data_IF_440524479821
#
_entry.id   IF_440524479821
#
_cell.length_a   1.000
_cell.length_b   1.000
_cell.length_c   1.000
_cell.angle_alpha   90.00
_cell.angle_beta   90.00
_cell.angle_gamma   90.00
#
_symmetry.space_group_name_H-M   'P 1'
#
loop_
_entity.id
_entity.type
_entity.pdbx_description
1 polymer ?
#
# COMPACT_ATOMS: atom_id res chain seq x y z
N UNK A 1 26.93 -15.91 -55.24
CA UNK A 1 26.32 -17.52 -55.25
C UNK A 1 26.31 -17.49 -53.73
N UNK A 2 25.01 -17.14 -53.45
CA UNK A 2 23.98 -18.36 -53.14
C UNK A 2 24.24 -19.46 -52.06
N UNK A 3 23.93 -19.25 -50.44
CA UNK A 3 23.96 -19.90 -49.70
C UNK A 3 22.86 -19.22 -48.56
N UNK A 4 21.86 -18.84 -48.50
CA UNK A 4 20.81 -18.21 -48.03
C UNK A 4 19.45 -19.00 -47.92
N UNK A 5 18.45 -19.12 -47.11
CA UNK A 5 17.48 -20.18 -47.13
C UNK A 5 17.23 -21.65 -47.22
N UNK A 6 17.63 -22.23 -46.15
CA UNK A 6 17.21 -24.05 -46.32
C UNK A 6 16.66 -24.13 -44.55
N UNK A 7 16.48 -23.24 -43.78
CA UNK A 7 16.49 -23.68 -42.62
C UNK A 7 15.05 -22.63 -41.64
N UNK A 8 14.34 -22.57 -43.01
CA UNK A 8 12.90 -22.04 -42.35
C UNK A 8 12.04 -23.02 -43.00
N UNK A 9 11.12 -23.40 -42.04
CA UNK A 9 9.89 -24.42 -42.68
C UNK A 9 9.50 -25.49 -41.85
N UNK A 10 10.62 -26.40 -41.63
CA UNK A 10 10.28 -28.07 -40.89
C UNK A 10 9.91 -27.20 -39.33
N UNK A 11 10.19 -25.92 -38.66
CA UNK A 11 9.55 -26.08 -37.44
C UNK A 11 8.17 -25.47 -37.07
N UNK A 12 7.37 -25.51 -38.25
CA UNK A 12 6.09 -24.99 -37.72
C UNK A 12 5.14 -25.46 -37.44
N UNK A 13 5.03 -27.25 -38.42
CA UNK A 13 3.21 -27.94 -38.48
C UNK A 13 3.66 -28.77 -37.45
N UNK A 14 5.12 -29.23 -36.24
CA UNK A 14 4.51 -29.69 -35.04
C UNK A 14 4.21 -29.02 -33.41
N UNK A 15 3.34 -27.92 -33.91
CA UNK A 15 2.63 -27.44 -33.08
C UNK A 15 1.39 -27.23 -32.95
N UNK A 16 1.00 -28.19 -33.81
CA UNK A 16 -0.91 -28.20 -34.21
C UNK A 16 -1.67 -29.36 -33.49
N UNK A 17 -0.93 -30.42 -33.31
CA UNK A 17 -1.23 -31.20 -32.52
C UNK A 17 -0.99 -31.88 -31.21
N UNK A 18 -0.97 -30.93 -30.29
CA UNK A 18 -0.78 -31.64 -29.06
C UNK A 18 -1.55 -30.74 -27.76
N UNK A 19 -2.64 -31.38 -27.23
CA UNK A 19 -3.41 -31.12 -26.06
C UNK A 19 -4.53 -30.40 -26.07
N UNK A 20 -5.53 -31.01 -26.69
CA UNK A 20 -7.50 -30.95 -27.06
C UNK A 20 -7.27 -32.08 -25.86
N UNK A 21 -6.94 -32.54 -24.80
CA UNK A 21 -7.41 -33.10 -24.07
C UNK A 21 -7.44 -33.03 -22.59
N UNK A 22 -8.88 -32.60 -22.10
CA UNK A 22 -9.59 -32.56 -21.01
C UNK A 22 -10.35 -31.38 -20.82
N UNK A 23 -11.63 -31.34 -20.67
CA UNK A 23 -12.45 -30.13 -19.74
C UNK A 23 -12.16 -30.90 -18.46
N UNK A 24 -11.37 -30.57 -17.51
CA UNK A 24 -11.40 -30.76 -16.30
C UNK A 24 -10.35 -29.87 -15.51
N UNK A 25 -11.70 -29.26 -14.58
CA UNK A 25 -11.90 -28.25 -13.42
C UNK A 25 -11.02 -27.26 -14.17
N UNK A 26 -11.63 -25.99 -14.08
CA UNK A 26 -11.38 -24.69 -13.98
C UNK A 26 -10.40 -24.25 -12.75
N UNK A 27 -9.71 -23.80 -13.13
CA UNK A 27 -8.51 -23.52 -11.46
C UNK A 27 -9.17 -22.65 -11.03
N UNK A 28 -9.99 -23.48 -10.20
CA UNK A 28 -10.21 -22.69 -8.72
C UNK A 28 -9.07 -21.39 -8.04
N UNK A 29 -7.77 -22.32 -8.06
CA UNK A 29 -6.77 -21.70 -7.45
C UNK A 29 -6.58 -20.06 -8.40
N UNK A 30 -6.32 -19.97 -9.72
CA UNK A 30 -6.58 -18.68 -10.05
C UNK A 30 -7.64 -17.32 -10.20
N UNK A 31 -8.58 -18.20 -9.56
CA UNK A 31 -9.85 -17.16 -9.53
C UNK A 31 -9.89 -16.39 -7.85
N UNK A 32 -9.00 -17.36 -7.50
CA UNK A 32 -8.67 -17.10 -5.89
C UNK A 32 -7.93 -16.01 -5.76
N UNK A 33 -6.52 -15.96 -6.79
CA UNK A 33 -5.56 -15.28 -6.79
C UNK A 33 -5.47 -14.00 -7.06
N UNK A 34 -6.56 -14.12 -8.30
CA UNK A 34 -6.93 -12.98 -9.29
C UNK A 34 -7.96 -12.20 -7.85
N UNK A 35 -8.61 -12.48 -7.20
CA UNK A 35 -9.85 -12.02 -6.36
C UNK A 35 -8.97 -11.39 -4.74
N UNK A 36 -8.11 -11.75 -4.47
CA UNK A 36 -6.44 -11.27 -3.81
C UNK A 36 -6.00 -10.06 -4.05
N UNK A 37 -5.37 -10.72 -4.88
CA UNK A 37 -4.70 -9.37 -5.51
C UNK A 37 -5.91 -8.10 -5.49
N UNK A 38 -7.08 -8.15 -6.20
CA UNK A 38 -8.21 -7.08 -6.27
C UNK A 38 -8.56 -6.49 -5.19
N UNK A 39 -8.63 -7.04 -3.84
CA UNK A 39 -8.81 -7.17 -2.27
C UNK A 39 -7.97 -5.97 -1.90
N UNK A 40 -6.91 -6.59 -2.17
CA UNK A 40 -5.50 -6.18 -1.87
C UNK A 40 -4.94 -4.48 -2.44
N UNK A 41 -5.28 -4.41 -3.89
CA UNK A 41 -5.49 -3.33 -4.81
C UNK A 41 -6.38 -2.32 -3.84
N UNK A 42 -7.94 -2.45 -3.30
CA UNK A 42 -8.55 -1.88 -3.16
C UNK A 42 -8.19 -1.47 -1.36
N UNK A 43 -7.64 -2.05 -0.87
CA UNK A 43 -7.46 -2.08 0.40
C UNK A 43 -6.26 -0.82 0.44
N UNK A 44 -4.79 -1.00 -0.32
CA UNK A 44 -4.15 0.07 -0.82
C UNK A 44 -5.16 1.79 -0.88
N UNK A 45 -5.74 1.15 -2.24
CA UNK A 45 -6.12 2.51 -2.26
C UNK A 45 -7.57 3.35 -0.95
N UNK A 46 -8.03 2.72 -0.47
CA UNK A 46 -8.89 3.03 0.77
C UNK A 46 -7.84 3.86 1.83
N UNK A 47 -6.57 2.77 2.15
CA UNK A 47 -5.56 3.66 2.64
C UNK A 47 -5.34 4.78 2.52
N UNK A 48 -4.70 4.81 0.84
CA UNK A 48 -4.06 6.00 0.87
C UNK A 48 -5.06 6.93 0.46
N UNK A 49 -6.19 6.95 0.42
CA UNK A 49 -7.54 7.99 0.18
C UNK A 49 -7.63 8.42 1.96
N UNK A 50 -7.49 6.93 3.09
CA UNK A 50 -7.28 8.17 4.34
C UNK A 50 -6.35 9.02 4.86
N UNK A 51 -5.52 8.39 4.03
CA UNK A 51 -3.54 9.41 4.80
C UNK A 51 -4.04 10.77 3.99
N UNK A 52 -4.34 10.56 2.91
CA UNK A 52 -4.56 12.13 1.95
C UNK A 52 -5.86 12.66 3.03
N UNK A 53 -6.96 11.52 3.23
CA UNK A 53 -8.30 12.58 4.18
C UNK A 53 -7.84 12.90 5.39
N UNK A 54 -6.89 12.05 6.34
CA UNK A 54 -5.78 12.54 7.60
C UNK A 54 -5.34 13.73 7.10
N UNK A 55 -4.37 14.11 5.72
CA UNK A 55 -3.58 15.32 5.86
C UNK A 55 -4.21 16.79 5.41
N UNK A 56 -5.81 16.22 4.88
CA UNK A 56 -6.73 17.19 4.68
C UNK A 56 -7.34 17.75 6.06
N UNK A 57 -7.59 16.81 6.72
CA UNK A 57 -8.51 17.56 8.35
C UNK A 57 -7.16 17.97 8.92
N UNK A 58 -6.22 17.77 8.74
CA UNK A 58 -5.28 18.31 9.80
C UNK A 58 -5.09 19.71 8.90
N UNK A 59 -4.94 20.33 7.69
CA UNK A 59 -4.92 21.68 7.44
C UNK A 59 -6.22 22.21 7.69
N UNK A 60 -7.40 21.90 7.44
CA UNK A 60 -8.83 22.59 7.45
C UNK A 60 -8.83 22.68 9.39
N UNK A 61 -8.28 21.71 9.79
CA UNK A 61 -8.29 22.01 11.68
C UNK A 61 -7.16 23.52 11.91
N UNK A 62 -5.85 23.61 11.26
CA UNK A 62 -5.20 24.80 11.49
C UNK A 62 -5.63 26.18 10.82
N UNK A 63 -6.14 25.67 10.11
CA UNK A 63 -6.56 27.05 9.01
C UNK A 63 -7.56 27.94 9.77
N UNK A 64 -8.75 26.45 10.12
CA UNK A 64 -10.04 26.97 10.78
C UNK A 64 -9.76 27.29 12.77
N UNK A 65 -8.77 27.25 12.81
CA UNK A 65 -8.09 27.68 14.47
C UNK A 65 -7.21 29.02 14.19
N UNK A 66 -7.07 29.25 13.09
CA UNK A 66 -5.94 30.42 12.62
C UNK A 66 -6.98 31.81 12.42
N UNK A 67 -8.44 31.63 12.10
CA UNK A 67 -8.79 32.53 11.08
C UNK A 67 -8.71 32.68 10.02
N UNK A 68 -8.30 32.21 9.15
CA UNK A 68 -7.68 31.91 8.06
C UNK A 68 -8.65 32.70 6.85
N UNK A 69 -7.75 33.54 5.88
CA UNK A 69 -9.24 33.11 4.50
C UNK A 69 -9.42 31.92 3.78
N UNK A 70 -10.35 31.97 2.98
CA UNK A 70 -10.78 30.99 2.41
C UNK A 70 -10.22 30.97 1.60
N UNK A 71 -8.57 31.18 0.64
CA UNK A 71 -7.46 30.86 0.17
C UNK A 71 -6.69 30.26 0.97
N UNK A 72 -6.59 30.47 2.19
CA UNK A 72 -5.69 29.94 3.07
C UNK A 72 -5.62 28.05 3.66
N UNK A 73 -6.98 28.61 3.88
CA UNK A 73 -7.69 26.93 4.21
C UNK A 73 -7.27 26.55 3.29
N UNK A 74 -7.22 26.23 2.10
CA UNK A 74 -6.92 25.64 0.29
C UNK A 74 -5.25 25.42 0.49
N UNK A 75 -4.35 26.67 0.86
CA UNK A 75 -2.85 25.90 0.93
C UNK A 75 -2.66 25.14 1.90
N UNK A 76 -3.13 25.65 3.14
CA UNK A 76 -2.83 24.96 4.59
C UNK A 76 -3.05 22.99 4.50
N UNK A 77 -4.68 22.80 3.51
CA UNK A 77 -5.20 21.53 3.33
C UNK A 77 -4.10 20.92 2.64
N UNK A 78 -4.02 21.68 1.19
CA UNK A 78 -3.01 20.95 0.19
C UNK A 78 -1.74 20.91 0.82
N UNK A 79 -1.16 21.87 1.82
CA UNK A 79 0.19 21.78 1.74
C UNK A 79 0.65 20.39 3.19
N UNK A 80 -0.42 20.62 3.91
CA UNK A 80 -0.61 19.37 5.09
C UNK A 80 -1.21 17.61 4.12
N UNK A 81 -1.89 17.76 3.55
CA UNK A 81 -1.63 16.39 2.96
C UNK A 81 -1.02 15.82 1.83
N UNK A 82 0.31 17.39 1.09
CA UNK A 82 1.66 16.82 1.02
C UNK A 82 2.64 15.99 2.17
N UNK A 83 2.72 16.74 3.25
CA UNK A 83 3.68 16.35 4.15
C UNK A 83 3.06 15.45 4.85
N UNK A 84 2.36 14.87 5.44
CA UNK A 84 1.89 13.50 5.44
C UNK A 84 1.83 12.29 4.94
N UNK A 85 1.85 12.83 3.55
CA UNK A 85 2.32 11.71 2.38
C UNK A 85 3.83 11.78 2.24
N UNK A 86 4.32 12.45 2.08
CA UNK A 86 5.91 12.68 2.10
C UNK A 86 6.66 12.11 3.49
N UNK A 87 6.07 11.93 4.40
CA UNK A 87 6.57 11.62 5.94
C UNK A 87 5.98 10.10 5.92
N UNK A 88 5.02 9.80 5.27
CA UNK A 88 4.62 8.12 4.85
C UNK A 88 5.56 7.55 3.99
N UNK A 89 6.08 8.06 3.28
CA UNK A 89 7.09 7.59 2.30
C UNK A 89 8.04 7.66 2.69
N UNK A 90 8.93 8.56 3.14
CA UNK A 90 10.64 8.70 3.67
C UNK A 90 10.10 7.86 4.78
N UNK A 91 9.31 7.53 5.30
CA UNK A 91 9.45 6.70 6.78
C UNK A 91 9.77 5.13 6.51
N UNK A 92 8.35 4.71 4.89
CA UNK A 92 9.01 3.32 4.76
C UNK A 92 10.26 3.29 3.84
N UNK A 93 10.85 4.09 3.30
CA UNK A 93 12.31 4.25 2.47
C UNK A 93 13.10 3.76 3.73
N UNK A 94 12.82 4.52 4.79
CA UNK A 94 13.99 4.65 5.97
C UNK A 94 13.96 3.37 6.59
N UNK A 95 12.40 2.67 6.79
CA UNK A 95 12.66 1.67 6.94
C UNK A 95 13.13 0.42 5.88
N UNK A 96 12.82 0.31 5.06
CA UNK A 96 13.61 -0.48 3.67
C UNK A 96 15.21 -0.66 3.57
N UNK A 97 15.71 1.16 3.91
CA UNK A 97 16.72 0.71 4.02
C UNK A 97 17.46 0.11 5.30
N UNK A 98 16.90 0.19 6.72
CA UNK A 98 17.30 -0.50 7.81
C UNK A 98 17.33 -2.19 7.71
N UNK A 99 16.39 -2.29 6.86
CA UNK A 99 15.72 -3.44 6.56
C UNK A 99 16.99 -4.15 5.55
N UNK A 100 17.41 -3.64 4.80
CA UNK A 100 18.55 -4.13 3.96
C UNK A 100 19.87 -3.98 4.86
N UNK A 101 20.10 -3.18 5.44
CA UNK A 101 21.12 -3.22 6.12
C UNK A 101 21.16 -3.67 7.34
N UNK A 102 20.19 -4.28 8.31
CA UNK A 102 20.10 -5.48 9.03
C UNK A 102 20.14 -6.75 8.19
N UNK A 103 19.65 -7.18 6.94
CA UNK A 103 20.25 -8.07 6.53
C UNK A 103 21.29 -8.30 6.31
N UNK A 104 22.29 -7.34 5.46
CA UNK A 104 23.46 -7.05 5.17
C UNK A 104 24.39 -7.62 6.41
N UNK A 105 24.00 -6.92 7.62
CA UNK A 105 24.91 -7.16 8.81
C UNK A 105 24.61 -9.02 9.28
N UNK A 106 23.25 -9.53 8.93
CA UNK A 106 23.11 -10.67 9.27
C UNK A 106 23.46 -11.89 8.50
N UNK A 107 24.24 -11.46 7.15
CA UNK A 107 24.35 -12.32 5.88
C UNK A 107 22.68 -13.10 5.65
N UNK A 108 21.67 -12.56 6.14
CA UNK A 108 20.53 -12.84 5.55
C UNK A 108 19.96 -12.47 4.23
N UNK A 109 19.33 -13.11 3.48
CA UNK A 109 19.01 -13.14 2.09
C UNK A 109 17.60 -11.92 2.32
N UNK A 110 17.12 -11.05 2.05
CA UNK A 110 16.29 -9.98 1.69
C UNK A 110 15.07 -11.07 1.19
N UNK A 111 14.10 -11.90 2.26
CA UNK A 111 12.66 -11.85 1.02
C UNK A 111 12.53 -10.98 0.37
N UNK A 112 12.24 -10.87 -0.43
CA UNK A 112 11.27 -9.95 -1.31
C UNK A 112 9.87 -10.02 -1.11
N UNK A 113 9.06 -9.81 0.07
CA UNK A 113 7.78 -9.88 0.58
C UNK A 113 7.39 -8.27 0.20
N UNK A 114 5.95 -8.29 -0.37
CA UNK A 114 5.32 -7.13 -0.42
C UNK A 114 5.28 -6.16 0.65
N UNK A 115 6.26 -5.54 1.11
CA UNK A 115 6.87 -4.11 2.13
C UNK A 115 5.62 -2.94 2.04
N UNK A 116 5.45 -3.26 0.68
CA UNK A 116 4.40 -2.27 0.53
C UNK A 116 2.94 -1.19 0.73
N UNK A 117 2.53 -2.83 1.40
CA UNK A 117 1.52 -2.93 1.69
C UNK A 117 1.43 -2.11 3.30
N UNK A 118 2.30 -3.31 4.06
CA UNK A 118 2.36 -2.67 5.56
C UNK A 118 2.78 -0.98 5.74
N UNK A 119 3.60 -0.88 4.84
CA UNK A 119 3.86 0.70 4.63
C UNK A 119 2.47 1.91 4.63
N UNK A 120 1.98 1.40 3.70
CA UNK A 120 0.29 2.16 3.37
C UNK A 120 -0.46 1.88 4.70
N UNK A 121 -1.08 1.12 5.27
CA UNK A 121 -1.78 0.17 6.30
C UNK A 121 -0.99 1.16 7.46
N UNK A 122 0.04 0.81 7.83
CA UNK A 122 0.97 1.79 8.81
C UNK A 122 1.16 3.11 9.22
N UNK A 123 1.09 3.68 7.30
CA UNK A 123 1.00 4.88 7.11
C UNK A 123 -0.02 5.47 8.08
N UNK A 124 -0.73 4.74 7.36
CA UNK A 124 -2.54 5.15 7.59
C UNK A 124 -2.64 5.34 9.11
N UNK A 125 -2.56 4.22 10.01
CA UNK A 125 -2.70 3.59 11.34
C UNK A 125 -2.41 4.81 12.61
N UNK A 126 -0.91 5.20 11.81
CA UNK A 126 -0.36 5.74 12.65
C UNK A 126 -0.18 7.56 12.06
N UNK A 127 -0.84 7.79 11.25
CA UNK A 127 -1.43 8.80 10.70
C UNK A 127 -2.17 9.42 11.52
N UNK A 128 -3.52 8.79 11.27
CA UNK A 128 -4.76 9.60 12.17
C UNK A 128 -4.12 9.02 13.45
N UNK A 129 -3.58 8.24 13.99
CA UNK A 129 -3.15 7.94 15.55
C UNK A 129 -2.32 9.60 15.94
N UNK A 130 -1.59 9.79 15.30
CA UNK A 130 -0.70 11.19 15.13
C UNK A 130 -1.66 12.53 15.17
N UNK A 131 -2.73 12.59 14.46
CA UNK A 131 -4.31 13.53 14.29
C UNK A 131 -4.71 13.44 15.56
N UNK A 132 -5.14 12.23 16.05
CA UNK A 132 -5.43 12.08 17.36
C UNK A 132 -5.09 12.90 18.59
N UNK A 133 -3.70 12.47 18.36
CA UNK A 133 -3.38 13.02 19.57
C UNK A 133 -2.58 14.45 19.51
N UNK A 134 -2.56 15.10 18.62
CA UNK A 134 -2.58 16.70 18.55
C UNK A 134 -3.75 17.31 18.99
N UNK A 135 -5.22 16.55 18.80
CA UNK A 135 -6.37 16.89 19.27
C UNK A 135 -6.21 16.93 20.96
N UNK A 136 -6.01 15.57 21.37
CA UNK A 136 -5.38 15.01 22.66
C UNK A 136 -5.20 16.49 23.47
N UNK A 137 -3.83 16.44 23.07
CA UNK A 137 -3.13 17.64 23.68
C UNK A 137 -3.45 19.54 23.32
N UNK A 138 -4.79 19.53 22.67
CA UNK A 138 -4.65 20.61 22.40
C UNK A 138 -4.10 21.50 21.44
N UNK A 139 -3.10 20.89 20.68
CA UNK A 139 -2.41 21.70 19.51
C UNK A 139 -2.59 21.74 18.34
N UNK A 140 -4.21 22.12 17.72
CA UNK A 140 -4.60 21.78 16.49
C UNK A 140 -3.25 22.34 15.36
N UNK A 141 -3.02 23.42 15.86
CA UNK A 141 -1.77 24.15 14.88
C UNK A 141 -0.48 23.29 14.66
N UNK A 142 -0.11 22.28 15.17
CA UNK A 142 0.41 21.08 15.23
C UNK A 142 0.50 20.09 14.82
N UNK A 143 -1.39 19.87 14.23
CA UNK A 143 -1.85 18.72 14.18
C UNK A 143 -1.21 18.12 12.87
N UNK A 144 -1.23 18.98 11.88
CA UNK A 144 -0.17 18.36 10.76
C UNK A 144 1.09 17.67 10.70
N UNK A 145 1.90 18.51 11.80
CA UNK A 145 3.22 17.64 12.62
C UNK A 145 3.18 16.42 13.45
N UNK A 146 2.47 16.41 13.96
CA UNK A 146 2.04 15.26 14.96
C UNK A 146 1.65 14.09 14.08
N UNK A 147 0.49 14.42 12.83
CA UNK A 147 -0.11 13.18 11.87
C UNK A 147 1.31 13.21 10.77
N UNK A 148 1.97 13.86 10.13
CA UNK A 148 3.20 13.37 9.58
C UNK A 148 4.60 12.59 10.38
N UNK A 149 4.73 12.71 11.93
CA UNK A 149 5.68 12.04 12.71
C UNK A 149 4.63 10.70 12.64
N UNK A 150 3.93 10.23 13.04
CA UNK A 150 2.93 9.74 12.71
C UNK A 150 2.67 8.75 11.54
N UNK A 151 2.41 9.38 10.45
CA UNK A 151 3.15 8.86 8.83
C UNK A 151 4.10 8.10 8.71
N UNK A 152 5.28 8.88 9.49
CA UNK A 152 6.60 8.57 9.10
C UNK A 152 6.78 7.15 10.10
N UNK A 153 6.49 7.12 11.41
CA UNK A 153 6.88 6.44 12.21
C UNK A 153 6.05 5.02 11.80
N UNK A 154 4.64 4.96 11.78
CA UNK A 154 4.20 3.87 10.70
C UNK A 154 4.21 3.12 9.43
N UNK A 155 4.53 4.23 8.87
CA UNK A 155 5.60 3.66 7.38
C UNK A 155 7.22 3.02 7.81
N UNK A 156 7.74 3.60 8.54
CA UNK A 156 9.08 3.18 8.93
C UNK A 156 8.84 1.37 9.59
N UNK A 157 7.63 1.38 10.61
CA UNK A 157 7.44 0.26 11.40
C UNK A 157 6.81 -0.77 10.21
N UNK A 158 5.80 -0.28 9.52
CA UNK A 158 5.26 -1.09 8.69
C UNK A 158 6.25 -1.54 7.20
N UNK A 159 7.34 -0.94 7.00
CA UNK A 159 8.59 -1.29 6.57
C UNK A 159 9.10 -2.41 7.10
N UNK A 160 9.46 -2.54 8.52
CA UNK A 160 10.04 -3.71 8.80
C UNK A 160 9.10 -4.93 8.84
N UNK A 161 10.12 -6.22 9.00
CA UNK A 161 9.49 -7.20 8.56
C UNK A 161 9.23 -8.12 9.79
N UNK A 162 7.52 -7.19 10.07
CA UNK A 162 7.18 -8.23 11.29
C UNK A 162 5.96 -9.07 10.65
N UNK A 163 5.98 -10.83 11.27
CA UNK A 163 4.68 -11.28 11.17
C UNK A 163 3.37 -10.96 11.41
N UNK A 164 3.46 -9.86 11.99
CA UNK A 164 2.01 -9.63 12.83
C UNK A 164 1.16 -8.70 11.52
N UNK A 165 1.92 -7.78 10.68
CA UNK A 165 1.16 -6.99 9.85
C UNK A 165 0.72 -8.02 8.76
N UNK A 166 1.61 -8.53 8.09
CA UNK A 166 0.89 -9.69 7.08
C UNK A 166 -0.63 -10.66 7.68
N UNK A 167 -0.58 -11.01 8.99
CA UNK A 167 -1.78 -11.86 9.81
C UNK A 167 -2.81 -10.75 9.51
N UNK A 168 -2.70 -9.43 10.02
CA UNK A 168 -3.68 -8.09 10.09
C UNK A 168 -4.00 -7.85 8.99
N UNK A 169 -4.18 -8.16 7.95
CA UNK A 169 -3.76 -7.78 6.23
C UNK A 169 -4.94 -8.95 5.63
N UNK A 170 -3.96 -10.43 5.93
CA UNK A 170 -5.16 -11.23 5.59
C UNK A 170 -6.33 -11.68 6.61
N UNK A 171 -6.56 -11.15 7.44
CA UNK A 171 -7.69 -11.30 8.31
C UNK A 171 -8.39 -9.91 7.90
N UNK A 172 -8.23 -8.64 7.17
CA UNK A 172 -8.91 -7.94 6.96
C UNK A 172 -9.75 -8.22 5.22
N UNK A 173 -8.42 -8.59 4.76
CA UNK A 173 -8.87 -9.16 3.14
C UNK A 173 -10.08 -10.55 3.53
N UNK A 174 -9.67 -11.29 4.66
CA UNK A 174 -11.05 -12.49 4.67
C UNK A 174 -12.34 -11.91 5.56
N UNK A 175 -12.39 -10.67 5.54
CA UNK A 175 -13.98 -10.00 5.88
C UNK A 175 -14.35 -9.29 4.88
N UNK A 176 -13.75 -8.82 4.15
CA UNK A 176 -14.16 -7.93 3.44
C UNK A 176 -14.63 -9.43 2.38
N UNK A 177 -13.55 -10.45 1.99
CA UNK A 177 -14.31 -11.26 1.25
C UNK A 177 -15.35 -12.14 1.65
N UNK A 178 -15.55 -12.06 2.41
CA UNK A 178 -17.14 -12.46 3.08
C UNK A 178 -18.15 -12.11 3.25
N UNK A 179 -18.40 -10.66 3.49
CA UNK A 179 -19.33 -9.52 3.45
C UNK A 179 -19.68 -9.30 1.81
N UNK A 180 -18.51 -9.59 1.21
CA UNK A 180 -19.46 -9.50 -0.50
C UNK A 180 -20.13 -10.89 -0.58
N UNK A 181 -19.67 -12.54 -0.32
CA UNK A 181 -20.49 -13.26 -0.05
C UNK A 181 -22.12 -13.43 0.13
N UNK A 182 -22.14 -12.32 1.32
CA UNK A 182 -23.32 -12.47 2.08
C UNK A 182 -24.42 -11.47 1.36
N UNK A 183 -23.80 -10.19 0.44
CA UNK A 183 -24.42 -9.24 -0.20
C UNK A 183 -25.28 -10.04 -1.64
N UNK A 184 -24.68 -11.13 -1.83
CA UNK A 184 -24.74 -11.87 -3.39
C UNK A 184 -25.95 -12.91 -2.71
N UNK A 185 -26.28 -13.04 -1.53
CA UNK A 185 -27.58 -14.12 -1.30
C UNK A 185 -28.72 -13.43 -0.46
#
# INVERSE_FOLDING_TARGET
MQKEFAISLQGIETVRTQSLSTPHEAPKGRVREAANERAVQAMRAKCFAGVVGVGAACGAVRAMTGEAAASELFFSTLTAMVLVMLAGFIGGLAGDITRGMAAWVTGGDVEGGDTTDGMIVGGFGFAFLGFVMALVFWQPERAGLFAAVGAFAGGFLGALPGEQVGVIVRMLAAQEQRERIRQDI
#
